data_IF_573252440025
#
_entry.id   IF_573252440025
#
_cell.length_a   1.000
_cell.length_b   1.000
_cell.length_c   1.000
_cell.angle_alpha   90.00
_cell.angle_beta   90.00
_cell.angle_gamma   90.00
#
_symmetry.space_group_name_H-M   'P 1'
#
loop_
_entity.id
_entity.type
_entity.pdbx_description
1 polymer ?
#
# COMPACT_ATOMS: atom_id res chain seq x y z
N UNK A 1 -19.96 -13.00 -4.69
CA UNK A 1 -18.61 -13.50 -3.94
C UNK A 1 -18.64 -13.51 -2.38
N UNK A 2 -18.27 -14.28 -2.03
CA UNK A 2 -18.71 -14.53 -0.43
C UNK A 2 -17.38 -14.21 0.52
N UNK A 3 -17.33 -13.04 1.18
CA UNK A 3 -16.47 -12.52 1.75
C UNK A 3 -16.59 -13.09 3.13
N UNK A 4 -15.14 -13.80 3.96
CA UNK A 4 -15.04 -14.18 4.98
C UNK A 4 -15.60 -13.22 6.21
N UNK A 5 -15.94 -14.28 6.98
CA UNK A 5 -16.24 -13.83 8.30
C UNK A 5 -15.03 -14.27 9.10
N UNK A 6 -14.41 -12.68 9.55
CA UNK A 6 -13.36 -12.76 10.65
C UNK A 6 -13.20 -11.19 11.25
N UNK A 7 -13.83 -10.78 12.28
CA UNK A 7 -13.51 -9.93 13.10
C UNK A 7 -14.30 -8.61 12.81
N UNK A 8 -15.69 -8.80 13.04
CA UNK A 8 -16.31 -7.97 13.51
C UNK A 8 -16.26 -7.67 15.01
N UNK A 9 -16.14 -6.50 15.02
CA UNK A 9 -16.33 -5.91 16.45
C UNK A 9 -17.91 -6.44 16.88
N UNK A 10 -18.17 -6.84 17.70
CA UNK A 10 -19.74 -7.18 18.12
C UNK A 10 -20.05 -5.57 18.55
N UNK A 11 -20.81 -5.32 17.57
CA UNK A 11 -21.90 -3.89 17.78
C UNK A 11 -22.73 -4.32 19.27
N UNK A 12 -21.98 -4.21 20.63
CA UNK A 12 -23.07 -4.23 21.52
C UNK A 12 -24.00 -3.41 21.36
N UNK A 13 -25.19 -4.12 21.28
CA UNK A 13 -26.48 -3.52 21.34
C UNK A 13 -26.49 -1.80 21.84
N UNK A 14 -25.70 -1.28 20.62
CA UNK A 14 -25.92 0.21 21.48
C UNK A 14 -27.58 1.12 21.13
N UNK A 15 -28.46 0.52 22.02
CA UNK A 15 -29.81 0.90 22.40
C UNK A 15 -29.67 1.57 24.03
N UNK A 16 -28.83 2.43 24.02
CA UNK A 16 -28.60 3.41 24.93
C UNK A 16 -29.08 4.51 24.76
N UNK A 17 -30.78 4.37 24.98
CA UNK A 17 -31.53 5.76 24.59
C UNK A 17 -30.93 6.63 26.23
N UNK A 18 -30.02 7.99 25.79
CA UNK A 18 -29.79 8.74 26.52
C UNK A 18 -31.16 9.27 26.54
N UNK A 19 -32.11 8.92 27.86
CA UNK A 19 -33.60 9.77 28.24
C UNK A 19 -32.87 11.42 28.39
N UNK A 20 -33.23 11.92 28.07
CA UNK A 20 -33.01 13.59 28.75
C UNK A 20 -33.38 13.33 30.45
N UNK A 21 -32.48 13.56 31.28
CA UNK A 21 -32.62 14.00 32.40
C UNK A 21 -33.42 15.69 32.33
N UNK A 22 -34.53 15.50 33.05
CA UNK A 22 -35.92 16.74 33.65
C UNK A 22 -35.06 17.87 33.44
N UNK A 23 -34.97 19.12 32.53
CA UNK A 23 -35.06 20.43 32.76
C UNK A 23 -33.51 21.08 32.16
N UNK A 24 -33.60 21.02 30.80
CA UNK A 24 -33.29 22.10 30.07
C UNK A 24 -33.64 21.95 28.43
N UNK A 25 -34.09 23.71 28.11
CA UNK A 25 -34.58 24.23 27.51
C UNK A 25 -33.79 24.15 25.91
N UNK A 26 -33.29 22.28 25.55
CA UNK A 26 -32.78 22.40 24.14
C UNK A 26 -32.19 20.95 23.97
N UNK A 27 -33.27 20.06 24.06
CA UNK A 27 -32.38 18.63 24.08
C UNK A 27 -31.99 18.69 22.39
N UNK A 28 -30.91 18.14 22.01
CA UNK A 28 -29.37 18.22 20.76
C UNK A 28 -29.70 16.33 21.00
N UNK A 29 -30.43 16.32 19.79
CA UNK A 29 -30.30 14.60 19.47
C UNK A 29 -29.28 14.23 18.36
N UNK A 30 -28.29 13.47 18.75
CA UNK A 30 -27.35 12.54 18.19
C UNK A 30 -27.84 11.29 17.78
N UNK A 31 -27.54 11.11 16.24
CA UNK A 31 -27.64 10.27 15.13
C UNK A 31 -26.61 9.65 14.76
N UNK A 32 -26.60 8.32 14.80
CA UNK A 32 -25.14 7.39 13.76
C UNK A 32 -25.39 6.24 13.49
N UNK A 33 -25.32 6.35 12.60
CA UNK A 33 -25.78 4.81 11.74
C UNK A 33 -24.61 4.11 11.07
N UNK A 34 -23.65 3.79 12.30
CA UNK A 34 -22.58 3.01 11.83
C UNK A 34 -21.51 3.77 10.97
N UNK A 35 -21.08 2.61 10.15
CA UNK A 35 -20.42 2.26 9.33
C UNK A 35 -20.82 1.92 7.46
N UNK A 36 -20.09 1.56 6.30
CA UNK A 36 -20.48 0.98 5.26
C UNK A 36 -22.14 0.61 4.53
N UNK A 37 -22.66 2.18 5.08
CA UNK A 37 -23.97 2.11 4.72
C UNK A 37 -25.10 1.20 5.12
N UNK A 38 -24.38 0.57 5.79
CA UNK A 38 -25.74 -0.74 6.32
C UNK A 38 -27.00 -0.58 6.52
N UNK A 39 -27.12 0.27 7.63
CA UNK A 39 -28.54 1.55 8.05
C UNK A 39 -28.66 2.80 7.44
N UNK A 40 -30.09 2.88 7.14
CA UNK A 40 -30.19 3.93 6.77
C UNK A 40 -30.64 5.06 8.67
N UNK A 41 -30.52 6.19 8.58
CA UNK A 41 -31.73 6.50 9.70
C UNK A 41 -32.93 7.13 8.71
N UNK A 42 -34.16 6.90 9.34
CA UNK A 42 -35.44 7.94 8.88
C UNK A 42 -35.47 8.53 9.78
N UNK A 43 -35.36 10.10 9.40
CA UNK A 43 -35.77 11.05 10.50
C UNK A 43 -36.81 11.69 10.25
N UNK A 44 -38.07 11.63 10.68
CA UNK A 44 -39.02 12.33 10.99
C UNK A 44 -39.43 13.83 11.49
N UNK A 45 -40.01 14.64 11.17
CA UNK A 45 -39.77 16.09 12.14
C UNK A 45 -41.32 16.85 11.53
N UNK A 46 -42.00 16.70 13.02
CA UNK A 46 -43.42 17.43 13.23
C UNK A 46 -43.48 18.67 13.35
N UNK A 47 -44.05 19.89 12.61
CA UNK A 47 -43.91 21.12 13.21
C UNK A 47 -45.34 21.64 13.08
N UNK A 48 -45.32 22.83 13.78
CA UNK A 48 -47.00 22.88 14.36
C UNK A 48 -46.80 24.76 13.77
N UNK A 49 -48.02 24.70 12.34
CA UNK A 49 -48.13 25.95 11.72
C UNK A 49 -49.17 26.97 12.34
N UNK A 50 -49.78 26.73 13.54
CA UNK A 50 -50.60 27.32 14.20
C UNK A 50 -50.75 28.57 14.85
N UNK A 51 -50.29 29.73 14.01
CA UNK A 51 -49.98 31.07 14.29
C UNK A 51 -49.97 31.85 13.14
N UNK A 52 -50.87 32.10 12.03
CA UNK A 52 -50.76 32.86 10.74
C UNK A 52 -51.85 32.89 10.44
N UNK A 53 -52.57 33.99 11.34
CA UNK A 53 -53.79 34.37 10.92
C UNK A 53 -53.59 36.10 11.40
N UNK A 54 -53.02 36.87 10.99
CA UNK A 54 -53.61 38.46 11.59
C UNK A 54 -52.21 39.36 11.56
N UNK A 55 -51.33 39.34 11.38
CA UNK A 55 -49.96 40.33 12.06
C UNK A 55 -49.50 40.13 11.10
N UNK A 56 -48.15 41.04 10.29
CA UNK A 56 -47.48 40.78 9.34
C UNK A 56 -45.92 40.30 9.62
N UNK A 57 -45.52 39.83 10.88
CA UNK A 57 -44.66 38.69 11.52
C UNK A 57 -45.15 37.11 11.15
N UNK A 58 -44.47 36.51 10.20
CA UNK A 58 -44.47 35.32 9.85
C UNK A 58 -43.45 34.67 10.96
N UNK A 59 -44.11 34.33 11.79
CA UNK A 59 -42.90 33.81 13.13
C UNK A 59 -42.92 32.14 12.75
N UNK A 60 -42.00 31.51 12.64
CA UNK A 60 -41.54 29.90 11.99
C UNK A 60 -41.93 29.12 12.69
N UNK A 61 -42.27 28.01 12.18
CA UNK A 61 -43.11 26.87 12.80
C UNK A 61 -42.72 26.26 14.00
N UNK A 62 -43.10 26.25 15.00
CA UNK A 62 -42.44 25.43 16.07
C UNK A 62 -42.67 23.76 15.99
N UNK A 63 -41.48 23.15 16.00
CA UNK A 63 -41.10 22.26 16.18
C UNK A 63 -42.01 21.34 17.22
N UNK A 64 -42.52 20.06 16.75
CA UNK A 64 -43.60 19.67 18.14
C UNK A 64 -43.14 18.22 18.45
N UNK A 65 -42.31 17.25 17.31
CA UNK A 65 -41.77 16.01 17.30
C UNK A 65 -40.85 15.82 16.54
N UNK A 66 -39.67 15.42 17.35
CA UNK A 66 -38.22 14.49 15.84
C UNK A 66 -38.93 13.30 16.68
N UNK A 67 -39.01 11.94 14.92
CA UNK A 67 -38.97 10.57 15.45
C UNK A 67 -38.06 9.61 14.62
N UNK A 68 -36.92 9.22 15.20
CA UNK A 68 -36.23 8.55 13.87
C UNK A 68 -36.50 7.28 14.25
N UNK A 69 -35.79 6.55 13.25
CA UNK A 69 -36.12 5.09 13.33
C UNK A 69 -34.72 4.65 12.21
N UNK A 70 -33.89 3.30 12.37
CA UNK A 70 -32.76 2.74 11.88
C UNK A 70 -33.46 1.82 10.71
N UNK A 71 -33.30 1.93 9.76
CA UNK A 71 -33.67 0.96 8.91
C UNK A 71 -32.36 0.33 8.05
N UNK A 72 -32.47 -1.23 7.93
CA UNK A 72 -31.42 -2.53 7.55
C UNK A 72 -31.30 -2.08 6.26
N UNK A 73 -30.23 -1.71 5.69
CA UNK A 73 -30.67 -1.48 3.95
C UNK A 73 -30.47 -2.83 3.35
N UNK A 74 -30.03 -3.93 4.06
CA UNK A 74 -29.97 -5.35 3.49
C UNK A 74 -31.04 -5.79 2.83
N UNK A 75 -32.20 -5.29 3.22
CA UNK A 75 -33.49 -5.61 2.99
C UNK A 75 -33.92 -5.64 1.78
N UNK A 76 -33.57 -4.58 1.30
CA UNK A 76 -34.27 -3.63 -0.10
C UNK A 76 -32.95 -4.06 -1.13
N UNK A 77 -34.23 -4.46 -2.67
CA UNK A 77 -33.70 -4.63 -3.65
C UNK A 77 -32.87 -3.14 -3.82
N UNK A 78 -31.47 -3.83 -4.75
CA UNK A 78 -30.78 -2.89 -5.55
C UNK A 78 -31.38 -2.00 -6.60
N UNK A 79 -31.58 -0.73 -6.40
CA UNK A 79 -32.17 0.06 -7.36
C UNK A 79 -30.93 -0.05 -9.01
N UNK A 80 -32.20 -0.51 -10.06
CA UNK A 80 -31.37 -0.82 -11.06
C UNK A 80 -30.78 0.38 -12.03
N UNK A 81 -31.08 1.39 -11.55
CA UNK A 81 -30.20 2.76 -12.06
C UNK A 81 -28.97 2.74 -12.05
N UNK A 82 -28.86 2.87 -10.05
CA UNK A 82 -27.67 2.85 -9.78
C UNK A 82 -26.84 2.20 -9.94
N UNK A 83 -27.65 0.60 -9.63
CA UNK A 83 -26.81 -0.80 -10.11
C UNK A 83 -26.35 -0.80 -11.51
N UNK A 84 -26.69 0.17 -12.64
CA UNK A 84 -26.19 0.12 -13.95
C UNK A 84 -24.96 1.28 -13.96
N UNK A 85 -24.64 1.98 -13.15
CA UNK A 85 -23.54 2.80 -12.45
C UNK A 85 -22.68 2.39 -11.54
N UNK A 86 -22.71 1.42 -10.83
CA UNK A 86 -22.41 0.76 -10.01
C UNK A 86 -21.53 -0.29 -11.07
N UNK A 87 -21.97 -1.12 -11.75
CA UNK A 87 -21.32 -1.93 -12.61
C UNK A 87 -20.70 -1.45 -14.18
N UNK A 88 -20.92 -0.12 -14.38
CA UNK A 88 -20.05 0.27 -15.03
C UNK A 88 -18.75 0.64 -14.24
N UNK A 89 -18.60 1.33 -12.79
CA UNK A 89 -18.13 1.68 -12.42
C UNK A 89 -16.99 0.56 -11.83
N UNK A 90 -17.50 -0.48 -11.48
CA UNK A 90 -16.86 -1.75 -10.99
C UNK A 90 -16.05 -2.56 -11.99
N UNK A 91 -16.71 -2.47 -13.42
CA UNK A 91 -16.02 -3.03 -14.48
C UNK A 91 -14.96 -2.26 -14.85
N UNK A 92 -14.67 -1.18 -14.41
CA UNK A 92 -13.23 -0.23 -14.99
C UNK A 92 -12.45 -0.83 -13.80
N UNK A 93 -12.87 -0.94 -12.48
CA UNK A 93 -11.91 -1.52 -11.50
C UNK A 93 -11.84 -3.04 -11.36
N UNK A 94 -12.24 -3.91 -12.00
CA UNK A 94 -12.04 -5.50 -12.28
C UNK A 94 -11.53 -5.56 -13.74
N UNK A 95 -11.50 -4.82 -14.66
CA UNK A 95 -10.75 -5.25 -15.76
C UNK A 95 -8.96 -4.57 -15.37
N UNK A 96 -9.01 -3.16 -14.53
CA UNK A 96 -7.81 -2.85 -13.81
C UNK A 96 -7.02 -3.44 -12.75
N UNK A 97 -8.32 -4.71 -12.19
CA UNK A 97 -7.30 -5.68 -10.97
C UNK A 97 -6.90 -6.97 -11.78
N UNK A 98 -7.46 -7.66 -12.78
CA UNK A 98 -6.97 -8.61 -13.67
C UNK A 98 -5.66 -7.89 -14.61
N UNK A 99 -5.47 -7.14 -14.66
CA UNK A 99 -4.44 -6.41 -15.35
C UNK A 99 -2.94 -7.34 -15.03
N UNK A 100 -1.75 -8.35 -15.36
CA UNK A 100 -0.95 -8.71 -15.36
C UNK A 100 -0.03 -7.94 -15.13
N UNK A 101 1.04 -7.66 -14.06
CA UNK A 101 2.27 -6.70 -13.85
C UNK A 101 3.22 -7.39 -13.78
N UNK A 102 3.42 -8.44 -12.66
CA UNK A 102 4.75 -9.20 -13.15
C UNK A 102 4.00 -10.54 -13.52
N UNK A 103 5.73 -10.62 -15.01
CA UNK A 103 5.65 -11.86 -15.63
C UNK A 103 6.65 -13.02 -14.87
N UNK A 104 6.77 -13.95 -15.87
CA UNK A 104 7.89 -15.40 -15.54
C UNK A 104 9.29 -14.91 -15.70
N UNK A 105 10.16 -13.67 -16.09
CA UNK A 105 10.96 -13.48 -16.71
C UNK A 105 12.05 -12.75 -15.38
N UNK A 106 10.96 -12.28 -14.56
CA UNK A 106 11.79 -11.58 -13.46
C UNK A 106 12.98 -12.47 -12.47
N UNK A 107 12.93 -13.43 -12.87
CA UNK A 107 13.41 -14.41 -12.02
C UNK A 107 14.77 -15.69 -12.73
N UNK A 108 15.91 -15.05 -12.38
CA UNK A 108 17.10 -16.13 -13.05
C UNK A 108 16.86 -17.47 -12.17
N UNK A 109 16.22 -17.45 -11.29
CA UNK A 109 16.31 -18.87 -10.33
C UNK A 109 14.56 -19.72 -10.65
N UNK A 110 14.51 -20.59 -10.57
CA UNK A 110 13.35 -21.29 -10.81
C UNK A 110 12.81 -21.06 -9.44
N UNK A 111 12.52 -19.95 -8.48
CA UNK A 111 12.20 -20.06 -6.96
C UNK A 111 10.65 -19.15 -7.22
N UNK A 112 9.77 -19.75 -6.77
CA UNK A 112 8.09 -19.35 -7.05
C UNK A 112 8.18 -18.20 -6.13
N UNK A 113 7.33 -17.10 -6.39
CA UNK A 113 7.14 -15.89 -6.26
C UNK A 113 5.87 -16.20 -4.90
N UNK A 114 6.34 -15.89 -3.55
CA UNK A 114 5.79 -16.59 -2.24
C UNK A 114 5.93 -15.46 -1.10
N UNK A 115 5.41 -14.74 -0.72
CA UNK A 115 4.71 -14.09 0.69
C UNK A 115 4.73 -14.99 1.66
N UNK A 116 4.38 -16.27 1.78
CA UNK A 116 3.80 -16.78 2.46
C UNK A 116 5.19 -16.93 3.79
N UNK A 117 4.62 -16.59 5.31
CA UNK A 117 5.68 -16.23 6.05
C UNK A 117 6.64 -14.70 6.31
N UNK A 118 5.92 -14.06 5.43
CA UNK A 118 6.53 -12.43 5.26
C UNK A 118 7.28 -12.14 7.31
N UNK A 119 6.67 -12.72 8.03
CA UNK A 119 7.43 -12.41 9.22
C UNK A 119 8.13 -13.56 10.13
N UNK A 120 8.51 -14.74 9.35
CA UNK A 120 8.90 -15.61 9.43
C UNK A 120 10.40 -15.55 8.96
N UNK A 121 10.77 -15.39 7.69
CA UNK A 121 11.54 -15.87 6.56
C UNK A 121 11.94 -14.98 5.79
N UNK A 122 12.76 -14.71 5.30
CA UNK A 122 13.08 -13.47 3.76
C UNK A 122 12.23 -14.72 2.55
N UNK A 123 11.32 -13.92 1.68
CA UNK A 123 10.22 -14.59 1.09
C UNK A 123 10.60 -13.78 -0.79
N UNK A 124 10.22 -14.70 -1.69
CA UNK A 124 10.47 -13.80 -3.19
C UNK A 124 9.80 -12.62 -3.20
N UNK A 125 8.63 -12.85 -2.93
CA UNK A 125 7.72 -11.38 -3.38
C UNK A 125 8.58 -10.36 -2.36
N UNK A 126 8.80 -10.46 -0.75
CA UNK A 126 9.76 -9.74 -0.21
C UNK A 126 10.90 -9.41 -0.90
N UNK A 127 11.68 -10.15 -1.42
CA UNK A 127 13.04 -10.09 -1.51
C UNK A 127 12.70 -8.99 -3.09
N UNK A 128 11.93 -9.53 -4.19
CA UNK A 128 11.03 -8.50 -5.15
C UNK A 128 10.91 -7.29 -5.09
N UNK A 129 10.16 -6.88 -4.21
CA UNK A 129 9.87 -5.86 -3.73
C UNK A 129 10.47 -5.00 -3.17
N UNK A 130 11.51 -5.26 -2.50
CA UNK A 130 12.37 -4.68 -2.18
C UNK A 130 13.80 -4.03 -3.35
N UNK A 131 13.44 -5.30 -4.32
CA UNK A 131 14.69 -4.67 -5.35
C UNK A 131 14.21 -4.03 -6.32
N UNK A 132 12.68 -3.67 -6.24
CA UNK A 132 12.29 -2.81 -6.98
C UNK A 132 12.12 -1.11 -6.50
N UNK A 133 12.05 -1.32 -5.13
CA UNK A 133 11.86 0.21 -4.54
C UNK A 133 13.72 0.36 -4.61
N UNK A 134 14.59 -0.64 -4.25
CA UNK A 134 15.93 -0.18 -4.53
C UNK A 134 16.02 0.49 -5.56
N UNK A 135 15.99 -0.20 -6.85
CA UNK A 135 16.15 0.54 -8.36
C UNK A 135 15.18 2.01 -8.21
N UNK A 136 13.83 1.85 -7.74
CA UNK A 136 12.79 3.11 -8.04
C UNK A 136 13.25 4.23 -7.74
N UNK A 137 13.83 4.03 -6.69
CA UNK A 137 14.55 5.29 -5.51
C UNK A 137 15.88 5.65 -5.59
N UNK A 138 16.57 4.83 -6.47
CA UNK A 138 18.13 5.01 -6.70
C UNK A 138 18.95 4.47 -5.64
N UNK A 139 18.78 3.85 -4.71
CA UNK A 139 19.00 3.40 -3.18
C UNK A 139 19.90 2.50 -3.45
N UNK A 140 20.46 2.37 -2.38
CA UNK A 140 21.73 1.61 -2.38
C UNK A 140 21.30 0.18 -1.55
N UNK A 141 20.31 0.28 -1.18
CA UNK A 141 19.84 -0.40 -0.29
C UNK A 141 17.99 -0.67 -0.21
N UNK A 142 17.53 -1.57 -0.22
CA UNK A 142 15.51 -1.51 0.34
C UNK A 142 15.42 -2.56 1.60
N UNK A 143 14.94 -2.24 2.12
CA UNK A 143 13.84 -3.09 3.26
C UNK A 143 12.47 -2.46 3.43
N UNK A 144 12.19 -3.92 3.97
CA UNK A 144 10.73 -3.82 4.12
C UNK A 144 10.70 -4.61 5.21
N UNK A 145 9.18 -4.25 6.50
CA UNK A 145 8.88 -5.16 7.70
C UNK A 145 8.09 -5.77 6.82
N UNK A 146 8.00 -7.44 7.48
CA UNK A 146 7.11 -8.33 7.00
C UNK A 146 5.26 -7.64 7.24
N UNK A 147 4.89 -7.39 8.48
CA UNK A 147 4.14 -6.56 8.76
C UNK A 147 3.26 -5.83 8.10
N UNK A 148 3.86 -5.18 6.72
CA UNK A 148 2.93 -4.18 5.90
C UNK A 148 2.92 -5.32 4.71
N UNK A 149 3.09 -6.29 4.12
CA UNK A 149 2.91 -7.06 3.54
C UNK A 149 1.76 -8.60 3.76
N UNK A 150 0.55 -8.43 2.91
CA UNK A 150 -0.33 -8.95 3.86
C UNK A 150 -0.92 -10.39 2.79
N UNK A 151 -0.15 -10.26 1.58
CA UNK A 151 -0.91 -11.46 0.28
C UNK A 151 -0.84 -12.88 1.56
N UNK A 152 0.07 -13.35 2.04
CA UNK A 152 -0.24 -14.20 2.33
C UNK A 152 0.11 -15.52 1.46
N UNK A 153 0.54 -15.67 -0.07
CA UNK A 153 0.11 -15.91 -0.83
C UNK A 153 1.71 -16.36 -2.09
N UNK A 154 1.27 -17.69 -2.61
CA UNK A 154 2.35 -18.50 -3.48
C UNK A 154 1.69 -18.27 -4.55
N UNK A 155 2.56 -17.78 -5.93
CA UNK A 155 2.02 -17.31 -7.07
C UNK A 155 2.92 -18.45 -7.78
N UNK A 156 2.56 -20.35 -7.98
CA UNK A 156 3.04 -20.79 -8.45
C UNK A 156 3.60 -20.31 -10.58
N UNK A 157 2.72 -19.66 -11.15
CA UNK A 157 2.95 -19.29 -12.71
C UNK A 157 3.96 -17.94 -12.60
N UNK A 158 4.10 -17.88 -11.21
CA UNK A 158 5.32 -16.44 -10.99
C UNK A 158 4.39 -15.03 -11.97
N UNK A 159 3.38 -15.16 -11.87
CA UNK A 159 2.46 -13.92 -12.18
C UNK A 159 2.10 -13.25 -11.17
N UNK A 160 1.61 -11.86 -11.32
CA UNK A 160 1.09 -11.32 -10.67
C UNK A 160 0.17 -9.94 -11.05
N UNK A 161 -1.21 -10.34 -10.99
CA UNK A 161 -2.03 -9.21 -11.71
C UNK A 161 -2.05 -7.46 -10.40
N UNK A 162 -2.51 -6.67 -10.83
CA UNK A 162 -2.68 -5.40 -10.12
C UNK A 162 -3.02 -5.40 -8.73
N UNK A 163 -4.47 -6.54 -8.62
CA UNK A 163 -5.43 -7.12 -7.66
C UNK A 163 -3.99 -7.57 -6.70
N UNK A 164 -3.37 -8.37 -7.33
CA UNK A 164 -2.41 -9.38 -6.63
C UNK A 164 -1.29 -8.33 -5.70
N UNK A 165 -0.81 -7.35 -6.36
CA UNK A 165 -0.11 -6.23 -5.85
C UNK A 165 -0.94 -5.49 -4.85
N UNK A 166 -1.85 -5.06 -4.61
CA UNK A 166 -2.85 -4.60 -3.94
C UNK A 166 -3.44 -5.71 -3.05
N UNK A 167 -3.23 -6.86 -3.08
CA UNK A 167 -3.30 -7.62 -1.60
C UNK A 167 -2.51 -7.84 -1.26
N UNK A 168 -1.32 -7.42 -1.45
CA UNK A 168 0.33 -7.50 -1.10
C UNK A 168 0.40 -6.54 -0.30
N UNK A 169 0.13 -5.64 -0.58
CA UNK A 169 0.76 -3.87 -0.31
C UNK A 169 -1.00 -3.05 -0.26
N UNK A 170 -1.80 -3.76 0.76
CA UNK A 170 -3.44 -3.03 1.03
C UNK A 170 -3.28 -1.75 1.71
N UNK A 171 -2.40 -1.21 1.85
CA UNK A 171 -2.17 0.20 2.96
C UNK A 171 -0.83 1.03 2.07
N UNK A 172 -1.04 2.28 1.98
CA UNK A 172 -0.02 3.33 1.39
C UNK A 172 1.25 3.23 2.44
N UNK A 173 2.01 2.71 2.07
CA UNK A 173 3.31 2.12 2.98
C UNK A 173 4.17 3.26 2.32
N UNK A 174 4.72 4.25 3.02
CA UNK A 174 5.38 5.56 2.84
C UNK A 174 7.15 5.20 2.97
N UNK A 175 7.35 5.12 1.78
CA UNK A 175 8.92 4.37 1.36
C UNK A 175 9.19 5.95 1.81
N UNK A 176 10.73 6.47 2.03
CA UNK A 176 11.59 7.48 2.30
C UNK A 176 13.16 6.93 2.01
N UNK A 177 13.62 7.46 1.19
CA UNK A 177 15.19 7.27 1.16
C UNK A 177 16.33 7.59 2.60
N UNK A 178 16.87 7.05 2.89
CA UNK A 178 17.62 7.59 4.60
C UNK A 178 19.35 7.23 4.50
N UNK A 179 19.84 8.40 4.75
CA UNK A 179 21.50 8.10 4.45
C UNK A 179 21.77 6.91 6.13
N UNK A 180 22.71 5.96 6.09
CA UNK A 180 23.06 5.40 7.18
C UNK A 180 23.94 4.28 6.76
N UNK A 181 24.86 4.24 8.06
CA UNK A 181 26.08 2.79 7.57
C UNK A 181 25.43 1.63 7.28
N UNK A 182 26.53 0.87 6.57
CA UNK A 182 26.54 -0.78 6.41
C UNK A 182 26.05 -1.40 7.89
N UNK A 183 26.63 -1.01 8.58
CA UNK A 183 26.61 -1.66 10.00
C UNK A 183 25.07 -1.18 11.10
N UNK A 184 24.38 0.06 10.96
CA UNK A 184 23.67 0.10 11.30
C UNK A 184 22.45 -0.86 10.41
N UNK A 185 22.53 -0.67 9.11
CA UNK A 185 21.55 -1.33 8.69
C UNK A 185 21.85 -3.14 8.82
N UNK A 186 23.22 -3.25 9.05
CA UNK A 186 23.04 -5.13 9.69
C UNK A 186 22.95 -5.06 10.76
N UNK A 187 22.83 -4.48 11.46
CA UNK A 187 22.35 -4.68 12.68
C UNK A 187 20.51 -4.33 12.89
N UNK A 188 20.22 -3.25 12.10
CA UNK A 188 18.70 -3.91 12.17
C UNK A 188 18.21 -5.39 11.33
N UNK A 189 18.51 -5.43 10.46
CA UNK A 189 18.21 -6.84 10.00
C UNK A 189 18.37 -8.11 10.79
N UNK A 190 19.45 -7.75 11.65
CA UNK A 190 20.03 -8.98 12.87
C UNK A 190 18.87 -8.79 13.93
N UNK A 191 18.72 -7.51 14.32
CA UNK A 191 17.64 -7.20 15.59
C UNK A 191 16.17 -7.83 15.16
N UNK A 192 15.52 -7.61 13.74
CA UNK A 192 14.77 -7.60 13.60
C UNK A 192 14.21 -9.13 13.02
N UNK A 193 15.03 -10.03 13.43
CA UNK A 193 15.37 -11.71 13.22
C UNK A 193 15.73 -12.24 14.88
N UNK A 194 15.36 -11.23 15.36
CA UNK A 194 15.86 -11.25 16.96
C UNK A 194 14.35 -11.34 18.12
N UNK A 195 13.74 -10.37 17.45
CA UNK A 195 12.47 -9.76 17.62
C UNK A 195 11.36 -10.56 17.74
N UNK A 196 10.79 -11.69 18.90
CA UNK A 196 9.45 -12.40 18.81
C UNK A 196 8.41 -11.36 19.08
N UNK A 197 7.61 -12.06 18.11
CA UNK A 197 6.06 -11.58 17.94
C UNK A 197 5.13 -11.50 19.48
N UNK A 198 4.43 -10.48 20.12
CA UNK A 198 4.14 -10.80 21.28
C UNK A 198 3.19 -11.75 21.13
N UNK A 199 2.47 -12.80 21.80
CA UNK A 199 1.81 -13.63 22.17
C UNK A 199 0.18 -13.46 22.10
N UNK A 200 -0.90 -13.14 21.58
CA UNK A 200 -1.54 -12.78 21.95
C UNK A 200 -2.11 -12.79 23.51
N UNK A 201 -2.39 -11.50 23.86
CA UNK A 201 -2.26 -12.00 25.71
C UNK A 201 -4.09 -12.66 25.52
N UNK A 202 -4.30 -13.82 25.95
CA UNK A 202 -4.63 -14.31 26.30
C UNK A 202 -5.65 -13.72 27.79
N UNK A 203 -6.81 -13.24 28.00
CA UNK A 203 -6.95 -12.23 28.80
C UNK A 203 -6.58 -12.94 30.01
N UNK A 204 -5.85 -11.75 31.25
CA UNK A 204 -5.73 -11.58 31.93
C UNK A 204 -4.08 -10.60 32.56
N UNK A 205 -4.22 -9.65 33.00
CA UNK A 205 -3.22 -8.77 32.71
C UNK A 205 -2.07 -8.95 33.23
N UNK A 206 -0.95 -9.27 32.91
CA UNK A 206 0.31 -9.27 33.50
C UNK A 206 1.20 -8.14 32.30
N UNK A 207 1.39 -6.97 32.38
CA UNK A 207 2.39 -6.51 32.14
C UNK A 207 3.55 -7.01 32.36
N UNK A 208 4.11 -7.85 31.09
CA UNK A 208 5.45 -7.72 30.91
C UNK A 208 6.45 -7.19 30.89
N UNK A 209 6.88 -6.70 31.79
CA UNK A 209 8.11 -5.44 31.76
C UNK A 209 9.30 -6.97 31.76
N UNK A 210 10.32 -6.95 31.04
CA UNK A 210 11.47 -6.70 30.59
C UNK A 210 11.95 -6.69 29.10
N UNK A 211 12.28 -5.17 28.74
CA UNK A 211 13.01 -4.80 28.24
C UNK A 211 14.30 -4.87 28.98
N UNK A 212 15.48 -5.20 28.76
CA UNK A 212 16.67 -4.68 28.97
C UNK A 212 17.78 -6.65 29.22
N UNK A 213 17.57 -7.66 28.54
CA UNK A 213 18.65 -8.39 28.37
C UNK A 213 18.21 -8.97 27.38
N UNK A 214 19.49 -8.94 26.03
CA UNK A 214 19.34 -9.47 25.14
C UNK A 214 19.29 -11.15 25.91
N UNK A 215 18.19 -11.60 25.27
CA UNK A 215 17.84 -13.28 25.01
C UNK A 215 18.73 -13.45 23.71
N UNK A 216 20.17 -14.22 23.79
CA UNK A 216 20.71 -14.94 22.34
C UNK A 216 19.55 -16.17 22.26
N UNK A 217 18.28 -15.70 21.85
CA UNK A 217 17.80 -16.78 20.89
C UNK A 217 18.59 -16.57 19.55
N UNK A 218 18.93 -17.36 19.68
CA UNK A 218 19.61 -17.78 18.30
C UNK A 218 18.60 -18.76 17.16
N UNK A 219 17.47 -17.74 16.95
CA UNK A 219 16.06 -18.45 16.27
C UNK A 219 16.99 -18.31 14.80
N UNK A 220 17.16 -19.34 14.30
CA UNK A 220 17.23 -19.75 13.21
C UNK A 220 16.25 -19.31 11.71
N UNK A 221 16.89 -18.72 10.79
CA UNK A 221 15.56 -18.25 9.57
C UNK A 221 14.69 -19.65 9.53
N UNK A 222 13.54 -19.99 9.59
CA UNK A 222 12.52 -21.13 9.30
C UNK A 222 12.02 -22.03 10.49
N UNK A 223 12.62 -21.68 11.88
CA UNK A 223 12.18 -22.25 13.29
C UNK A 223 10.63 -21.52 13.36
N UNK A 224 9.58 -21.23 12.41
CA UNK A 224 8.52 -21.54 12.70
C UNK A 224 8.17 -20.21 13.40
N UNK A 225 8.57 -19.46 14.08
CA UNK A 225 8.14 -18.61 15.28
C UNK A 225 8.22 -17.29 14.76
N UNK A 226 6.84 -16.44 14.44
CA UNK A 226 6.11 -14.93 14.26
C UNK A 226 7.31 -13.80 14.90
N UNK A 227 7.70 -13.06 13.95
CA UNK A 227 8.68 -11.71 14.62
C UNK A 227 7.89 -10.59 14.39
N UNK A 228 8.17 -9.86 15.10
CA UNK A 228 6.86 -8.38 14.92
C UNK A 228 7.79 -7.83 13.95
N UNK A 229 8.89 -7.66 13.66
CA UNK A 229 9.73 -6.71 12.82
C UNK A 229 10.53 -7.02 11.51
N UNK A 230 9.91 -8.52 11.29
CA UNK A 230 11.37 -9.47 10.73
C UNK A 230 11.17 -8.48 8.98
N UNK A 231 12.45 -8.05 9.14
CA UNK A 231 12.61 -7.25 7.48
C UNK A 231 13.09 -8.24 6.54
N UNK A 232 11.91 -8.05 5.82
CA UNK A 232 12.43 -8.23 4.09
C UNK A 232 13.37 -7.34 3.25
N UNK A 233 14.73 -7.57 2.66
CA UNK A 233 15.93 -7.29 2.23
C UNK A 233 15.83 -7.29 0.72
N UNK A 234 16.24 -6.27 0.27
CA UNK A 234 16.99 -6.83 -0.77
C UNK A 234 18.31 -7.90 -1.39
N UNK A 235 18.15 -7.86 -2.97
CA UNK A 235 18.61 -9.44 -2.64
C UNK A 235 20.28 -9.07 -2.20
N UNK A 236 21.06 -7.69 -2.56
CA UNK A 236 22.84 -8.24 -1.95
C UNK A 236 22.60 -7.77 -0.95
N UNK A 237 21.73 -7.69 -0.01
CA UNK A 237 21.88 -7.57 1.54
C UNK A 237 20.86 -9.15 2.47
N UNK A 238 20.81 -9.90 1.01
CA UNK A 238 20.03 -11.27 1.89
C UNK A 238 21.12 -11.96 2.03
N UNK A 239 21.67 -11.61 3.03
CA UNK A 239 23.39 -12.80 2.89
C UNK A 239 22.80 -13.75 4.13
N UNK A 240 22.70 -14.64 3.36
CA UNK A 240 23.45 -15.71 4.32
C UNK A 240 24.44 -16.05 4.83
N UNK A 241 24.74 -15.88 6.35
CA UNK A 241 25.66 -15.27 7.30
C UNK A 241 26.97 -16.24 6.62
N UNK A 242 27.72 -15.18 6.12
CA UNK A 242 29.45 -15.26 6.53
C UNK A 242 29.41 -14.43 7.20
N UNK A 243 29.59 -14.96 8.53
CA UNK A 243 29.74 -14.39 9.94
C UNK A 243 31.16 -13.07 9.80
N UNK A 244 31.42 -13.41 8.64
CA UNK A 244 33.23 -12.84 8.86
C UNK A 244 33.05 -11.55 7.74
N UNK A 245 31.94 -11.21 7.28
CA UNK A 245 32.04 -9.20 6.83
C UNK A 245 32.12 -8.51 8.18
N UNK A 246 33.43 -7.78 8.20
CA UNK A 246 34.19 -7.18 8.85
C UNK A 246 33.14 -5.69 9.73
N UNK A 247 32.65 -6.38 11.11
CA UNK A 247 31.43 -5.19 11.76
C UNK A 247 31.78 -4.27 12.00
N UNK A 248 32.99 -3.64 11.03
CA UNK A 248 33.60 -2.32 11.07
C UNK A 248 33.06 -1.54 9.72
N UNK A 249 32.24 -1.96 9.20
CA UNK A 249 32.11 -1.27 8.07
C UNK A 249 30.61 0.00 7.73
N UNK A 250 31.59 0.95 8.01
CA UNK A 250 30.71 2.04 8.67
C UNK A 250 30.03 3.01 7.08
N UNK A 251 30.53 2.30 6.31
CA UNK A 251 30.64 2.84 4.63
C UNK A 251 28.81 3.43 4.87
N UNK A 252 28.80 4.63 4.28
CA UNK A 252 27.42 5.28 4.15
C UNK A 252 26.85 4.48 2.78
N UNK A 253 25.41 4.70 3.34
CA UNK A 253 24.54 3.97 2.00
C UNK A 253 23.19 4.69 2.27
N UNK A 254 22.55 5.08 0.59
CA UNK A 254 20.73 5.36 0.98
C UNK A 254 20.46 4.16 0.96
N UNK A 255 19.47 4.11 1.96
CA UNK A 255 18.63 3.02 2.30
C UNK A 255 17.20 3.31 1.92
N UNK A 256 16.15 2.60 0.93
CA UNK A 256 14.92 2.94 0.57
C UNK A 256 14.16 1.93 2.47
N UNK A 257 13.44 2.90 3.10
CA UNK A 257 12.43 1.96 3.92
C UNK A 257 11.18 2.70 4.65
N UNK A 258 10.10 1.72 4.77
CA UNK A 258 8.87 2.83 5.22
C UNK A 258 9.51 3.52 6.60
N UNK A 259 8.98 4.93 6.27
CA UNK A 259 9.38 5.78 7.08
C UNK A 259 8.85 5.70 8.73
N UNK A 260 7.81 5.03 9.08
CA UNK A 260 7.19 4.74 10.05
C UNK A 260 8.07 3.89 11.12
N UNK A 261 9.16 2.83 10.64
CA UNK A 261 10.05 2.42 11.32
C UNK A 261 10.94 3.33 12.22
N UNK A 262 11.52 4.71 11.47
CA UNK A 262 12.07 5.14 12.17
C UNK A 262 11.32 6.32 13.27
N UNK A 263 10.01 5.57 13.28
CA UNK A 263 8.86 6.41 14.67
C UNK A 263 8.76 5.22 14.99
N UNK A 264 9.10 4.16 15.38
CA UNK A 264 9.13 3.49 16.63
C UNK A 264 8.28 2.06 15.83
N UNK A 265 7.59 1.73 14.69
CA UNK A 265 7.15 0.68 13.70
C UNK A 265 7.51 -0.11 14.20
N UNK A 266 7.06 -1.57 14.55
CA UNK A 266 7.88 -2.77 14.95
C UNK A 266 8.97 -2.49 15.80
N UNK A 267 9.28 -1.87 16.46
CA UNK A 267 10.15 -1.46 17.85
C UNK A 267 11.68 -2.10 17.53
N UNK A 268 12.26 -1.64 15.98
CA UNK A 268 13.47 -1.96 15.76
C UNK A 268 14.34 -0.89 16.27
N UNK A 269 14.76 -1.40 17.00
CA UNK A 269 15.60 -0.46 17.83
C UNK A 269 16.78 0.49 17.08
N UNK A 270 17.67 -0.46 16.63
CA UNK A 270 18.18 0.69 15.71
C UNK A 270 18.13 1.91 14.68
N UNK A 271 16.88 0.90 14.58
CA UNK A 271 16.53 2.24 13.50
C UNK A 271 15.18 3.33 14.40
N UNK A 272 15.22 2.71 15.11
CA UNK A 272 14.44 3.86 16.39
C UNK A 272 15.37 5.33 16.41
N UNK A 273 16.60 4.95 17.30
CA UNK A 273 17.55 5.37 17.05
C UNK A 273 17.92 6.34 16.28
N UNK A 274 18.53 6.02 15.04
CA UNK A 274 18.31 6.59 13.42
C UNK A 274 17.59 7.79 14.00
N UNK A 275 16.07 7.12 13.87
CA UNK A 275 14.91 7.95 14.02
C UNK A 275 14.60 9.38 14.54
N UNK A 276 15.28 8.90 15.88
CA UNK A 276 15.66 10.12 17.09
C UNK A 276 16.80 11.26 16.58
N UNK A 277 17.99 10.81 16.41
CA UNK A 277 19.20 11.05 15.44
C UNK A 277 18.43 12.45 14.97
N UNK A 278 17.61 11.26 13.50
CA UNK A 278 17.56 12.74 12.81
C UNK A 278 16.76 13.69 12.85
N UNK A 279 15.63 13.41 13.59
CA UNK A 279 14.92 14.45 14.39
C UNK A 279 15.69 15.68 15.13
N UNK A 280 17.02 14.91 15.74
CA UNK A 280 17.50 15.93 16.75
C UNK A 280 18.74 16.70 15.62
N UNK A 281 18.52 16.50 14.73
CA UNK A 281 19.48 17.04 13.58
C UNK A 281 18.79 17.61 12.53
N UNK A 282 17.50 17.41 12.62
CA UNK A 282 16.23 18.25 11.64
C UNK A 282 16.46 17.85 10.35
N UNK A 283 17.03 16.23 10.23
CA UNK A 283 16.99 15.96 8.48
C UNK A 283 15.83 14.56 9.05
N UNK A 284 14.66 14.30 9.48
CA UNK A 284 13.91 13.45 9.05
C UNK A 284 13.03 13.42 8.38
N UNK A 285 12.69 12.71 7.68
CA UNK A 285 11.85 12.84 6.50
C UNK A 285 10.61 13.36 6.84
N UNK A 286 9.79 14.16 6.02
CA UNK A 286 8.63 15.17 5.97
C UNK A 286 7.92 14.08 5.99
N UNK A 287 6.34 14.41 6.36
CA UNK A 287 5.64 13.50 6.54
C UNK A 287 4.56 13.65 4.86
N UNK A 288 4.79 14.11 3.93
CA UNK A 288 4.40 14.27 2.88
C UNK A 288 5.30 13.78 1.82
N UNK A 289 6.56 13.82 2.33
CA UNK A 289 7.75 13.92 1.10
C UNK A 289 7.85 11.85 1.26
N UNK A 290 7.32 10.85 0.71
CA UNK A 290 7.56 9.87 0.42
C UNK A 290 7.05 9.44 -0.80
N UNK A 291 7.35 8.30 -1.19
CA UNK A 291 6.38 7.59 -2.45
C UNK A 291 5.79 6.12 -2.05
N UNK A 292 4.63 5.78 -2.37
CA UNK A 292 3.90 4.88 -1.77
C UNK A 292 4.80 3.62 -2.53
N UNK A 293 5.04 2.58 -1.39
CA UNK A 293 5.59 1.12 -1.94
C UNK A 293 4.53 1.02 -3.06
N UNK A 294 3.92 0.40 -3.17
CA UNK A 294 2.44 -0.09 -4.45
C UNK A 294 2.97 0.92 -6.06
N UNK A 295 3.00 1.81 -5.72
CA UNK A 295 3.59 2.67 -7.19
C UNK A 295 4.90 2.49 -7.38
N UNK A 296 6.12 2.24 -6.09
CA UNK A 296 7.54 1.96 -6.59
C UNK A 296 6.74 0.38 -7.99
N UNK A 297 6.75 -0.21 -7.29
CA UNK A 297 6.12 -1.70 -7.61
C UNK A 297 5.92 -1.81 -8.96
N UNK A 298 4.83 -0.99 -9.09
CA UNK A 298 4.27 -0.94 -10.28
C UNK A 298 5.01 -0.10 -11.28
N UNK A 299 5.39 1.10 -10.75
CA UNK A 299 6.76 1.57 -11.60
C UNK A 299 7.45 0.85 -12.01
N UNK A 300 8.42 -0.13 -11.44
CA UNK A 300 9.32 -0.80 -11.80
C UNK A 300 8.51 -1.76 -13.05
N UNK A 301 7.58 -2.70 -12.51
CA UNK A 301 6.88 -3.52 -13.47
C UNK A 301 6.97 -3.17 -14.75
N UNK A 302 5.89 -1.60 -14.70
CA UNK A 302 5.94 -1.23 -16.23
C UNK A 302 7.42 -0.88 -16.88
N UNK A 303 8.54 -0.23 -15.95
CA UNK A 303 9.72 0.04 -17.13
C UNK A 303 10.38 -1.59 -17.61
N UNK A 304 9.95 -2.43 -16.58
CA UNK A 304 10.31 -4.01 -17.13
C UNK A 304 9.47 -4.42 -18.38
N UNK A 305 8.32 -3.66 -18.43
CA UNK A 305 7.79 -4.22 -19.91
C UNK A 305 8.25 -2.77 -20.85
N UNK A 306 8.27 -1.64 -20.72
CA UNK A 306 9.21 -1.02 -21.87
C UNK A 306 10.41 -2.08 -21.91
N UNK A 307 11.33 -2.22 -21.68
CA UNK A 307 12.64 -2.97 -21.89
C UNK A 307 11.89 -4.11 -22.97
N UNK A 308 10.88 -4.97 -22.69
CA UNK A 308 10.30 -5.73 -23.35
C UNK A 308 9.90 -5.41 -24.87
N UNK A 309 9.13 -3.89 -24.82
CA UNK A 309 8.69 -3.07 -26.05
C UNK A 309 10.13 -3.10 -26.61
N UNK A 310 11.02 -1.76 -25.74
CA UNK A 310 12.08 -1.59 -26.96
C UNK A 310 12.99 -2.65 -27.27
N UNK A 311 12.85 -4.07 -26.91
CA UNK A 311 13.82 -5.33 -27.48
C UNK A 311 13.14 -5.43 -28.59
N UNK A 312 11.74 -5.33 -28.89
CA UNK A 312 10.75 -5.62 -30.03
C UNK A 312 10.56 -4.66 -31.45
N UNK A 313 10.91 -3.39 -30.45
CA UNK A 313 10.99 -1.97 -31.56
C UNK A 313 12.00 -1.47 -31.34
N UNK A 314 12.85 -1.77 -32.07
CA UNK A 314 14.28 -1.11 -32.38
C UNK A 314 14.26 0.62 -32.42
N UNK A 315 13.35 1.30 -32.58
CA UNK A 315 13.44 2.78 -32.53
C UNK A 315 12.26 3.75 -32.26
N UNK A 316 12.42 4.55 -31.45
CA UNK A 316 11.10 5.70 -31.14
C UNK A 316 10.39 5.79 -32.46
N UNK A 317 11.16 6.42 -33.56
CA UNK A 317 9.73 6.25 -34.56
C UNK A 317 9.49 5.57 -34.89
N UNK A 318 9.55 4.11 -34.63
CA UNK A 318 8.50 2.98 -35.00
C UNK A 318 7.23 2.80 -34.44
N UNK A 319 7.07 3.53 -32.88
CA UNK A 319 6.13 4.15 -31.91
C UNK A 319 5.50 4.97 -32.31
N UNK A 320 5.78 6.24 -32.58
CA UNK A 320 5.95 7.45 -33.43
C UNK A 320 4.66 7.58 -34.82
N UNK A 321 3.44 7.23 -34.61
CA UNK A 321 2.61 6.90 -36.19
C UNK A 321 2.56 7.67 -36.71
N UNK A 322 2.11 9.46 -36.08
CA UNK A 322 1.77 10.52 -36.81
C UNK A 322 3.10 11.26 -36.53
N UNK A 323 4.27 11.16 -36.38
CA UNK A 323 5.59 11.53 -36.21
C UNK A 323 5.16 12.84 -35.87
N UNK A 324 4.38 13.23 -34.97
CA UNK A 324 4.90 14.56 -34.41
C UNK A 324 6.01 15.03 -32.83
N UNK A 325 6.79 13.45 -32.69
CA UNK A 325 8.00 13.83 -32.01
C UNK A 325 7.74 13.15 -30.60
N UNK A 326 6.05 12.82 -29.92
CA UNK A 326 5.89 12.05 -28.87
C UNK A 326 4.84 10.72 -28.75
N UNK A 327 5.28 10.38 -28.10
CA UNK A 327 4.77 8.99 -28.03
C UNK A 327 3.52 9.53 -27.29
N UNK A 328 1.91 9.61 -27.62
CA UNK A 328 0.69 9.76 -26.74
C UNK A 328 0.41 8.40 -26.52
N UNK A 329 -1.02 8.84 -25.87
CA UNK A 329 -1.33 7.60 -25.20
C UNK A 329 -2.37 6.10 -26.03
N UNK A 330 -2.76 6.89 -27.02
CA UNK A 330 -2.77 5.97 -28.45
C UNK A 330 -2.05 5.14 -28.71
N UNK A 331 -0.69 5.91 -29.03
CA UNK A 331 0.62 5.28 -29.64
C UNK A 331 1.07 4.16 -29.08
N UNK A 332 1.18 4.63 -27.63
CA UNK A 332 1.64 3.72 -26.37
C UNK A 332 0.51 2.24 -26.10
N UNK A 333 -0.52 2.35 -26.57
CA UNK A 333 -1.65 1.10 -26.37
C UNK A 333 -1.59 0.55 -27.74
N UNK A 334 -1.13 1.39 -29.30
CA UNK A 334 -1.10 0.33 -30.17
C UNK A 334 0.53 -0.82 -29.90
N UNK A 335 1.78 0.31 -29.44
CA UNK A 335 2.69 -0.43 -29.16
C UNK A 335 2.60 -1.69 -28.09
N UNK A 336 1.98 -1.22 -27.24
CA UNK A 336 1.40 -2.81 -26.33
C UNK A 336 0.63 -3.89 -27.29
N UNK A 337 -0.31 -3.19 -27.57
CA UNK A 337 -1.15 -4.82 -28.53
C UNK A 337 -0.37 -4.96 -29.22
N UNK A 338 0.53 -4.34 -30.09
CA UNK A 338 1.28 -5.64 -30.79
C UNK A 338 2.06 -6.81 -30.18
N UNK A 339 2.71 -6.54 -28.86
CA UNK A 339 3.01 -7.60 -28.01
C UNK A 339 2.32 -8.44 -27.26
N UNK A 340 1.74 -7.57 -26.94
CA UNK A 340 0.38 -8.54 -25.96
C UNK A 340 -0.46 -9.16 -26.73
N UNK A 341 -0.89 -9.07 -28.14
CA UNK A 341 -1.74 -9.85 -28.77
C UNK A 341 -3.24 -9.15 -28.21
N UNK A 342 -3.39 -8.40 -27.44
CA UNK A 342 -4.85 -7.65 -26.47
C UNK A 342 -4.25 -6.43 -26.43
N UNK A 343 -5.17 -5.64 -26.44
CA UNK A 343 -5.26 -4.37 -26.29
C UNK A 343 -5.56 -4.46 -24.57
N UNK A 344 -4.13 -3.67 -24.10
CA UNK A 344 -4.03 -3.28 -22.87
C UNK A 344 -5.10 -2.00 -22.10
N UNK A 345 -5.69 -2.25 -20.20
CA UNK A 345 -6.15 -1.23 -20.20
C UNK A 345 -6.11 -0.29 -20.05
N UNK A 346 -7.07 0.85 -19.99
CA UNK A 346 -7.06 2.37 -19.69
C UNK A 346 -5.37 2.65 -18.82
N UNK A 347 -5.60 2.38 -17.85
CA UNK A 347 -5.08 2.56 -16.58
C UNK A 347 -3.62 2.30 -16.57
N UNK A 348 -3.38 1.03 -17.19
CA UNK A 348 -2.15 0.18 -17.41
C UNK A 348 -1.15 1.17 -18.34
N UNK A 349 -1.93 1.36 -19.49
CA UNK A 349 -1.23 2.28 -20.38
C UNK A 349 -0.81 3.75 -19.75
N UNK A 350 -1.89 4.62 -19.07
CA UNK A 350 -1.03 5.47 -18.09
C UNK A 350 0.12 5.45 -17.22
N UNK A 351 -0.10 4.25 -16.51
CA UNK A 351 0.78 3.92 -15.66
C UNK A 351 2.43 3.48 -16.34
N UNK A 352 2.31 3.09 -17.86
CA UNK A 352 3.48 2.90 -18.81
C UNK A 352 3.78 4.45 -18.76
N UNK A 353 3.05 5.31 -19.17
CA UNK A 353 3.61 6.68 -19.35
C UNK A 353 3.94 6.99 -18.41
N UNK A 354 3.50 7.19 -17.20
CA UNK A 354 3.95 8.11 -15.94
C UNK A 354 6.00 7.00 -15.53
N UNK A 355 5.89 5.75 -15.88
CA UNK A 355 6.80 5.47 -15.74
C UNK A 355 7.94 5.96 -16.00
N UNK A 356 8.17 6.44 -17.41
CA UNK A 356 9.23 6.66 -17.96
C UNK A 356 9.31 8.58 -18.43
N UNK A 357 8.06 9.28 -18.48
CA UNK A 357 7.84 10.27 -18.34
C UNK A 357 8.87 11.15 -17.62
N UNK A 358 9.59 12.14 -17.82
CA UNK A 358 10.42 12.39 -16.89
C UNK A 358 9.63 13.90 -16.24
N UNK A 359 9.34 15.06 -17.25
CA UNK A 359 9.05 15.61 -16.69
C UNK A 359 7.46 16.18 -16.82
N UNK A 360 6.36 15.00 -16.59
CA UNK A 360 5.46 14.78 -16.03
C UNK A 360 4.17 15.30 -17.16
N UNK A 361 4.76 15.47 -18.38
CA UNK A 361 3.40 16.42 -19.22
C UNK A 361 2.54 15.48 -19.87
N UNK A 362 3.04 14.04 -19.62
CA UNK A 362 1.99 13.02 -19.72
C UNK A 362 2.08 12.42 -21.28
N UNK A 363 3.00 13.03 -22.09
CA UNK A 363 3.47 11.96 -22.86
C UNK A 363 4.78 11.83 -22.95
N UNK A 364 5.31 10.86 -23.92
CA UNK A 364 6.46 10.21 -23.91
C UNK A 364 7.65 11.13 -25.16
N UNK A 365 8.79 11.61 -24.80
CA UNK A 365 9.38 12.35 -25.95
C UNK A 365 10.90 11.88 -26.15
N UNK A 366 11.47 11.88 -26.81
CA UNK A 366 12.57 11.28 -27.09
C UNK A 366 14.06 11.34 -26.16
N UNK A 367 14.11 12.15 -25.63
CA UNK A 367 14.84 12.37 -24.50
C UNK A 367 14.18 11.27 -23.10
N UNK A 368 13.05 11.15 -22.35
CA UNK A 368 12.36 10.09 -21.85
C UNK A 368 12.81 8.79 -22.20
N UNK A 369 12.37 8.42 -23.66
CA UNK A 369 12.94 7.21 -24.30
C UNK A 369 14.62 6.81 -24.02
N UNK A 370 15.30 7.71 -24.63
CA UNK A 370 16.62 7.76 -23.98
C UNK A 370 17.02 7.69 -23.25
N UNK A 371 16.65 7.74 -21.99
CA UNK A 371 16.49 7.68 -20.40
C UNK A 371 16.91 6.36 -20.23
N UNK A 372 15.08 5.98 -20.55
CA UNK A 372 14.89 4.04 -20.33
C UNK A 372 16.24 3.55 -21.18
N UNK A 373 16.47 3.37 -22.56
CA UNK A 373 17.26 2.94 -23.11
C UNK A 373 18.98 3.02 -22.17
N UNK A 374 18.85 4.17 -21.76
CA UNK A 374 20.31 4.44 -20.89
C UNK A 374 20.50 3.33 -19.69
N UNK A 375 19.17 3.33 -19.33
CA UNK A 375 19.21 2.09 -17.76
C UNK A 375 18.93 0.76 -18.21
N UNK A 376 18.90 0.36 -19.77
CA UNK A 376 19.08 -1.23 -20.29
C UNK A 376 20.39 -1.16 -20.65
N UNK A 377 21.37 -0.39 -20.93
CA UNK A 377 22.71 -0.46 -20.85
C UNK A 377 23.71 -0.53 -19.30
N UNK A 378 22.89 -0.16 -18.83
CA UNK A 378 23.87 -0.01 -17.14
C UNK A 378 23.12 -1.73 -16.64
N UNK A 379 21.75 -1.85 -17.02
CA UNK A 379 20.92 -3.23 -16.12
C UNK A 379 22.28 -4.76 -17.15
N UNK A 380 22.72 -4.62 -18.24
CA UNK A 380 23.24 -5.61 -19.03
C UNK A 380 25.20 -5.71 -18.61
N UNK A 381 25.10 -4.54 -17.83
CA UNK A 381 26.66 -4.76 -17.40
C UNK A 381 27.31 -5.13 -15.99
N UNK A 382 25.76 -5.30 -15.30
CA UNK A 382 25.91 -5.64 -13.90
C UNK A 382 25.35 -6.81 -13.52
#
# INVERSE_FOLDING_TARGET
MVVPKGLFWEATNMNQWMRPDQESSSSIRILKTGSDARLAALVEWTFDHTHNTGDHQSTPPALVSVDAEFVDLSEYANSPSVQTLVNRKMSVLERMENQIMVHNDFQKENVCLSSVGTRLSQTSVGSFFCMAMQEELDADAAILNGAVLKGDSTYPDNIMSYADLRKELPFPTKMVVVPMTRKLLREAILFSRTQLEDQPTTMEGKESSNADTPAQIHGTEGDGIARRGYLQVSPDFCIHGNDNEDDTDTTQIQVALPRNLLSGFCRIKPLVNLGEELKASGTFPEEDDFVPALDLVTRYCCKNRWLELSSNISRFEDMDMNRDGVLDRHEVKIAMTSILGTAPEPFFVDKMIDAIDQDGNGVIDEADFNVLLSMIEHRDQN
#
